data_IF_316966069363
#
_entry.id   IF_316966069363
#
_cell.length_a   1.000
_cell.length_b   1.000
_cell.length_c   1.000
_cell.angle_alpha   90.00
_cell.angle_beta   90.00
_cell.angle_gamma   90.00
#
_symmetry.space_group_name_H-M   'P 1'
#
loop_
_entity.id
_entity.type
_entity.pdbx_description
1 polymer ?
#
# COMPACT_ATOMS: atom_id res chain seq x y z
N UNK A 1 -9.02 35.48 42.58
CA UNK A 1 -8.09 35.98 43.47
C UNK A 1 -7.39 34.34 44.37
N UNK A 2 -6.00 35.06 44.31
CA UNK A 2 -5.40 33.98 44.80
C UNK A 2 -4.48 33.21 46.05
N UNK A 3 -4.85 32.29 46.53
CA UNK A 3 -3.96 31.35 47.63
C UNK A 3 -3.06 30.49 47.39
N UNK A 4 -1.69 30.99 47.77
CA UNK A 4 -0.86 29.61 47.47
C UNK A 4 -0.21 29.56 48.85
N UNK A 5 0.11 28.20 48.95
CA UNK A 5 0.81 27.99 50.38
C UNK A 5 1.75 26.63 49.60
N UNK A 6 3.29 26.80 50.19
CA UNK A 6 4.24 25.67 50.09
C UNK A 6 3.89 25.32 51.77
N UNK A 7 5.14 24.24 52.36
CA UNK A 7 5.76 23.22 51.80
C UNK A 7 5.53 22.19 52.20
N UNK A 8 6.80 20.99 52.52
CA UNK A 8 8.44 21.05 52.18
C UNK A 8 8.92 19.56 51.92
N UNK A 9 10.19 19.56 51.34
CA UNK A 9 11.19 18.77 50.68
C UNK A 9 11.21 17.37 52.34
N UNK A 10 11.40 16.17 52.12
CA UNK A 10 12.68 15.50 52.31
C UNK A 10 12.76 14.45 50.92
N UNK A 11 14.06 14.47 50.39
CA UNK A 11 15.08 14.27 50.43
C UNK A 11 15.52 12.59 49.27
N UNK A 12 16.80 12.41 48.63
CA UNK A 12 17.76 13.18 49.17
C UNK A 12 19.00 12.85 47.82
N UNK A 13 19.94 13.31 47.51
CA UNK A 13 20.70 13.00 45.93
C UNK A 13 22.06 12.34 46.52
N UNK A 14 23.06 12.01 45.40
CA UNK A 14 24.12 12.15 45.40
C UNK A 14 24.86 12.29 44.28
N UNK A 15 25.83 13.39 43.82
CA UNK A 15 26.31 13.60 42.41
C UNK A 15 27.48 13.10 42.30
N UNK A 16 27.93 12.67 40.63
CA UNK A 16 28.80 12.99 40.09
C UNK A 16 30.70 13.13 41.08
N UNK A 17 31.47 12.13 40.27
CA UNK A 17 32.61 12.71 39.93
C UNK A 17 33.35 11.95 38.50
N UNK A 18 34.37 12.94 37.86
CA UNK A 18 34.76 12.14 36.88
C UNK A 18 36.73 12.22 37.21
N UNK A 19 37.53 11.66 36.48
CA UNK A 19 38.69 11.98 36.10
C UNK A 19 39.90 10.69 35.50
N UNK A 20 40.09 10.85 34.14
CA UNK A 20 41.51 10.34 34.00
C UNK A 20 42.42 9.99 34.40
N UNK A 21 43.05 8.50 33.65
CA UNK A 21 44.14 8.59 33.61
C UNK A 21 44.87 8.22 32.16
N UNK A 22 46.45 8.82 31.53
CA UNK A 22 46.70 8.71 30.50
C UNK A 22 48.35 7.57 30.70
N UNK A 23 48.53 6.86 30.07
CA UNK A 23 49.80 6.53 29.70
C UNK A 23 50.43 6.55 28.30
N UNK A 24 51.63 6.88 28.03
CA UNK A 24 52.77 7.10 26.96
C UNK A 24 53.77 6.21 26.96
N UNK A 25 54.24 5.38 25.95
CA UNK A 25 55.54 5.03 25.53
C UNK A 25 56.09 5.62 24.45
N UNK A 26 56.85 5.87 24.48
CA UNK A 26 57.89 6.34 23.72
C UNK A 26 59.42 6.21 23.64
N UNK A 27 60.18 5.49 22.58
CA UNK A 27 61.24 5.15 22.22
C UNK A 27 61.89 3.75 21.27
N UNK A 28 62.89 3.79 20.20
CA UNK A 28 63.63 5.13 19.70
C UNK A 28 65.23 4.71 19.30
N UNK A 29 64.76 4.70 18.51
CA UNK A 29 66.38 4.52 17.20
C UNK A 29 67.49 3.27 17.43
N UNK A 30 68.07 3.00 16.47
CA UNK A 30 69.03 3.65 15.49
C UNK A 30 68.80 2.92 14.39
N UNK A 31 69.12 4.06 13.09
CA UNK A 31 69.68 3.73 12.10
C UNK A 31 70.49 2.46 10.88
N UNK A 32 70.66 2.46 10.28
CA UNK A 32 71.49 1.81 8.99
C UNK A 32 71.26 2.61 7.80
N UNK A 33 71.91 2.73 6.84
CA UNK A 33 71.85 3.86 5.70
C UNK A 33 72.08 3.27 4.40
N UNK A 34 71.53 3.90 2.95
CA UNK A 34 71.88 4.46 1.73
C UNK A 34 71.55 2.63 0.80
N UNK A 35 70.85 3.30 -0.02
CA UNK A 35 70.46 2.45 -0.92
C UNK A 35 69.39 2.72 -2.15
N UNK A 36 69.41 3.51 -3.24
CA UNK A 36 68.40 4.27 -4.30
C UNK A 36 68.45 2.78 -5.59
N UNK A 37 67.69 2.12 -6.02
CA UNK A 37 67.23 2.26 -7.31
C UNK A 37 65.38 1.90 -7.30
N UNK A 38 64.93 2.63 -8.84
CA UNK A 38 63.79 2.16 -8.66
C UNK A 38 62.85 1.21 -9.53
N UNK A 39 61.68 0.93 -9.08
CA UNK A 39 60.57 0.13 -9.68
C UNK A 39 61.09 -0.56 -10.90
N UNK A 40 60.84 -2.05 -10.86
CA UNK A 40 60.40 -2.69 -11.64
C UNK A 40 59.03 -3.67 -12.15
N UNK A 41 58.43 -3.71 -13.19
CA UNK A 41 56.84 -3.80 -13.00
C UNK A 41 57.04 -4.88 -13.61
N UNK A 42 56.17 -5.58 -12.37
CA UNK A 42 55.71 -6.99 -12.65
C UNK A 42 54.16 -7.14 -13.02
N UNK A 43 53.98 -7.61 -14.41
CA UNK A 43 52.84 -7.94 -14.63
C UNK A 43 52.99 -9.65 -14.77
N UNK A 44 51.34 -10.03 -15.36
CA UNK A 44 51.12 -11.13 -15.64
C UNK A 44 50.84 -12.43 -14.85
N UNK A 45 50.50 -12.46 -13.90
CA UNK A 45 49.86 -13.76 -12.95
C UNK A 45 48.04 -13.94 -13.75
N UNK A 46 47.76 -14.85 -14.56
CA UNK A 46 46.82 -15.24 -15.54
C UNK A 46 46.53 -16.06 -14.45
N UNK A 47 45.72 -16.57 -13.65
CA UNK A 47 44.91 -16.95 -12.78
C UNK A 47 43.38 -16.94 -14.07
N UNK A 48 43.35 -18.12 -14.76
CA UNK A 48 41.54 -18.26 -14.65
C UNK A 48 40.94 -18.79 -13.72
N UNK A 49 40.52 -17.89 -13.30
CA UNK A 49 39.39 -18.15 -12.10
C UNK A 49 38.21 -18.34 -13.18
N UNK A 50 37.84 -19.96 -13.03
CA UNK A 50 36.53 -20.29 -13.75
C UNK A 50 35.97 -20.19 -12.57
N UNK A 51 34.63 -18.59 -12.86
CA UNK A 51 33.45 -18.43 -12.45
C UNK A 51 33.23 -19.91 -12.61
N UNK A 52 32.60 -20.71 -11.42
CA UNK A 52 31.11 -21.44 -10.95
C UNK A 52 30.31 -19.95 -10.84
N UNK A 53 29.26 -20.18 -11.92
CA UNK A 53 27.72 -19.43 -11.59
C UNK A 53 27.53 -20.17 -10.57
N UNK A 54 28.22 -18.76 -9.88
CA UNK A 54 27.63 -18.68 -8.21
C UNK A 54 26.02 -17.74 -8.49
N UNK A 55 24.95 -18.68 -8.94
CA UNK A 55 23.46 -18.23 -8.86
C UNK A 55 23.37 -16.45 -8.38
N UNK A 56 23.15 -15.12 -9.42
CA UNK A 56 23.29 -14.18 -8.87
C UNK A 56 21.49 -14.37 -7.96
N UNK A 57 21.43 -14.02 -6.75
CA UNK A 57 20.25 -13.99 -6.26
C UNK A 57 19.75 -12.77 -6.47
N UNK A 58 19.04 -13.17 -7.75
CA UNK A 58 18.22 -11.87 -8.44
C UNK A 58 17.56 -10.72 -7.44
N UNK A 59 17.68 -9.45 -8.04
CA UNK A 59 16.68 -8.18 -6.83
C UNK A 59 15.92 -8.26 -7.30
N UNK A 60 14.64 -7.92 -6.57
CA UNK A 60 13.38 -7.13 -7.17
C UNK A 60 13.66 -5.80 -6.80
N UNK A 61 13.51 -4.96 -8.07
CA UNK A 61 13.03 -3.50 -7.57
C UNK A 61 11.76 -3.35 -8.41
N UNK A 62 10.95 -2.35 -7.33
CA UNK A 62 9.69 -1.58 -7.77
C UNK A 62 9.05 -1.26 -6.67
N UNK A 63 7.56 -1.07 -6.78
CA UNK A 63 6.94 -1.22 -8.27
C UNK A 63 7.54 0.42 -8.48
N UNK A 64 7.36 0.15 -9.97
CA UNK A 64 7.53 1.38 -11.06
C UNK A 64 6.08 2.05 -11.35
N UNK A 65 5.73 3.05 -11.15
CA UNK A 65 4.29 3.33 -11.79
C UNK A 65 4.37 3.67 -13.21
N UNK A 66 3.55 3.69 -14.06
CA UNK A 66 3.57 4.24 -15.40
C UNK A 66 2.23 4.34 -15.98
N UNK A 67 1.63 5.38 -15.19
CA UNK A 67 -0.17 5.65 -15.31
C UNK A 67 -0.45 4.55 -14.58
N UNK A 68 -1.44 3.37 -15.23
CA UNK A 68 -2.32 2.68 -15.07
C UNK A 68 -1.35 1.29 -14.65
N UNK A 69 0.12 1.36 -14.71
CA UNK A 69 0.50 0.14 -14.88
C UNK A 69 1.39 0.46 -14.11
N UNK A 70 1.69 -0.45 -13.05
CA UNK A 70 2.73 -0.88 -11.94
C UNK A 70 3.78 -1.89 -12.40
N UNK A 71 4.87 -1.81 -12.80
CA UNK A 71 6.26 -2.59 -12.79
C UNK A 71 7.11 -3.13 -11.42
N UNK A 72 7.14 -4.49 -10.90
CA UNK A 72 7.74 -5.21 -10.56
C UNK A 72 9.05 -6.01 -11.06
N UNK A 73 10.68 -5.25 -11.27
CA UNK A 73 11.25 -6.05 -11.89
C UNK A 73 12.31 -6.62 -11.37
N UNK A 74 12.54 -8.32 -11.81
CA UNK A 74 13.65 -9.17 -10.88
C UNK A 74 14.95 -8.95 -11.71
N UNK A 75 15.80 -8.20 -11.64
CA UNK A 75 17.25 -7.73 -11.77
C UNK A 75 18.05 -8.82 -11.86
N UNK A 76 18.59 -9.63 -12.98
CA UNK A 76 19.68 -10.03 -12.69
C UNK A 76 20.88 -9.20 -13.73
N UNK A 77 20.75 -7.61 -14.57
CA UNK A 77 21.51 -6.68 -14.83
C UNK A 77 20.79 -5.68 -15.25
N UNK A 78 21.63 -4.25 -15.05
CA UNK A 78 20.94 -2.93 -15.49
C UNK A 78 19.87 -1.98 -15.08
N UNK A 79 20.38 -1.36 -14.78
CA UNK A 79 19.33 -0.14 -14.15
C UNK A 79 18.43 1.01 -15.03
N UNK A 80 17.26 1.15 -14.61
CA UNK A 80 16.40 1.95 -16.19
C UNK A 80 16.30 3.30 -15.25
N UNK A 81 16.49 4.55 -15.48
CA UNK A 81 16.74 5.37 -14.59
C UNK A 81 15.42 6.44 -15.70
N UNK A 82 14.44 6.83 -14.98
CA UNK A 82 13.62 8.19 -15.03
C UNK A 82 12.87 8.88 -14.03
N UNK A 83 12.89 10.16 -14.09
CA UNK A 83 12.56 11.22 -13.17
C UNK A 83 11.08 11.33 -13.57
N UNK A 84 10.24 10.97 -12.91
CA UNK A 84 8.69 11.50 -13.07
C UNK A 84 8.44 11.23 -11.32
N UNK A 85 7.68 12.10 -10.67
CA UNK A 85 7.21 12.30 -9.01
C UNK A 85 5.86 10.90 -9.23
N UNK A 86 7.16 9.59 -8.40
CA UNK A 86 6.28 8.15 -8.50
C UNK A 86 4.76 8.16 -7.88
N UNK A 87 3.87 7.88 -8.66
CA UNK A 87 2.51 7.64 -8.27
C UNK A 87 2.70 6.40 -6.98
N UNK A 88 2.31 6.31 -5.99
CA UNK A 88 2.69 5.53 -5.05
C UNK A 88 2.00 4.40 -4.86
N UNK A 89 0.33 4.11 -5.67
CA UNK A 89 -0.68 3.49 -5.57
C UNK A 89 -1.04 3.30 -7.12
N UNK A 90 -1.17 2.42 -7.69
CA UNK A 90 -2.30 1.82 -8.61
C UNK A 90 -3.98 2.69 -8.06
N UNK A 91 -4.56 3.79 -9.01
CA UNK A 91 -5.54 4.24 -8.81
C UNK A 91 -6.99 4.25 -9.40
N UNK A 92 -8.24 2.96 -9.47
CA UNK A 92 -8.98 2.80 -10.08
C UNK A 92 -10.46 3.61 -9.42
N UNK A 93 -11.21 4.54 -10.91
CA UNK A 93 -11.81 5.48 -10.28
C UNK A 93 -12.93 5.73 -11.32
N UNK A 94 -13.71 6.41 -11.34
CA UNK A 94 -15.07 5.85 -12.24
C UNK A 94 -14.64 6.81 -13.90
N UNK A 95 -13.56 7.64 -13.86
CA UNK A 95 -12.54 8.17 -14.94
C UNK A 95 -11.74 7.10 -15.48
N UNK A 96 -10.81 6.15 -14.54
CA UNK A 96 -9.91 4.69 -14.78
C UNK A 96 -10.00 3.96 -14.30
N UNK A 97 -11.42 3.26 -14.92
CA UNK A 97 -11.50 1.60 -14.83
C UNK A 97 -10.72 0.00 -14.72
N UNK A 98 -9.07 0.63 -15.45
CA UNK A 98 -8.46 -0.78 -15.40
C UNK A 98 -6.67 -0.79 -15.37
N UNK A 99 -6.71 -1.30 -14.46
CA UNK A 99 -4.73 -1.27 -14.31
C UNK A 99 -4.35 -2.55 -14.39
N UNK A 100 -2.89 -2.33 -14.39
CA UNK A 100 -2.36 -3.60 -15.07
C UNK A 100 -1.18 -3.79 -13.65
N UNK A 101 -0.63 -5.05 -13.21
CA UNK A 101 0.66 -5.33 -12.32
C UNK A 101 1.79 -6.31 -13.88
N UNK A 102 3.00 -5.91 -13.76
CA UNK A 102 3.84 -6.30 -14.94
C UNK A 102 5.05 -7.25 -13.40
N UNK A 103 4.94 -8.38 -13.56
CA UNK A 103 6.07 -9.38 -12.46
C UNK A 103 6.98 -9.50 -13.74
N UNK A 104 8.03 -8.30 -14.00
CA UNK A 104 9.08 -8.62 -15.15
C UNK A 104 9.94 -9.46 -14.46
N UNK A 105 10.60 -10.54 -15.54
CA UNK A 105 11.80 -11.36 -15.10
C UNK A 105 11.56 -12.91 -14.82
N UNK A 106 12.46 -13.72 -15.29
CA UNK A 106 12.31 -14.78 -15.23
C UNK A 106 12.02 -15.73 -13.79
N UNK A 107 10.54 -16.29 -13.52
CA UNK A 107 10.11 -16.77 -12.50
C UNK A 107 9.48 -15.75 -11.62
N UNK A 108 9.43 -14.86 -11.80
CA UNK A 108 8.56 -13.69 -11.52
C UNK A 108 7.40 -13.89 -11.45
N UNK A 109 6.59 -14.27 -10.17
CA UNK A 109 5.21 -14.36 -9.94
C UNK A 109 4.77 -13.73 -9.15
N UNK A 110 3.29 -13.45 -9.38
CA UNK A 110 2.11 -12.57 -8.63
C UNK A 110 1.94 -13.06 -7.18
N UNK A 111 1.93 -12.29 -6.32
CA UNK A 111 1.37 -12.27 -4.95
C UNK A 111 0.09 -11.42 -4.54
N UNK A 112 -1.18 -12.41 -4.26
CA UNK A 112 -1.31 -14.09 -3.77
C UNK A 112 -1.36 -14.52 -5.26
N UNK A 113 -1.00 -15.80 -5.44
CA UNK A 113 -0.01 -16.59 -6.56
C UNK A 113 -1.77 -16.82 -7.47
N UNK A 114 -1.76 -16.32 -8.66
CA UNK A 114 -3.11 -16.79 -9.63
C UNK A 114 -3.70 -15.62 -9.48
N UNK A 115 -4.01 -14.40 -8.62
CA UNK A 115 -4.65 -13.35 -8.34
C UNK A 115 -6.16 -13.53 -8.50
N UNK A 116 -6.21 -15.06 -7.88
CA UNK A 116 -7.84 -15.19 -7.23
C UNK A 116 -8.34 -14.37 -6.14
N UNK A 117 -7.55 -13.52 -5.83
CA UNK A 117 -7.84 -13.05 -4.78
C UNK A 117 -7.04 -11.94 -4.09
N UNK A 118 -6.93 -11.38 -3.13
CA UNK A 118 -6.04 -9.62 -2.79
C UNK A 118 -6.02 -10.09 -1.54
N UNK A 119 -4.91 -8.83 -1.44
CA UNK A 119 -4.71 -8.47 0.71
C UNK A 119 -5.35 -7.58 0.70
N UNK A 120 -6.30 -7.33 1.26
CA UNK A 120 -6.41 -6.56 2.48
C UNK A 120 -5.65 -6.09 3.84
N UNK A 121 -5.20 -4.39 3.79
CA UNK A 121 -4.69 -4.04 4.67
C UNK A 121 -5.16 -4.20 6.36
N UNK A 122 -4.31 -4.88 7.19
CA UNK A 122 -5.23 -4.89 8.40
C UNK A 122 -5.06 -4.10 9.09
N UNK A 123 -6.32 -3.35 9.87
CA UNK A 123 -6.15 -2.14 10.63
C UNK A 123 -5.24 -2.46 12.10
N UNK A 124 -5.09 -3.61 12.62
CA UNK A 124 -4.29 -4.29 13.70
C UNK A 124 -3.52 -5.67 13.48
N UNK A 125 -1.94 -5.86 13.78
CA UNK A 125 -1.20 -7.10 13.12
C UNK A 125 -1.82 -8.38 14.50
N UNK A 126 -3.06 -7.58 15.31
CA UNK A 126 -3.46 -9.25 16.54
C UNK A 126 -4.47 -9.73 15.74
N UNK A 127 -5.30 -9.56 14.73
CA UNK A 127 -6.35 -10.55 14.70
C UNK A 127 -6.22 -11.06 13.71
N UNK A 128 -5.25 -11.64 12.67
CA UNK A 128 -4.72 -12.80 12.60
C UNK A 128 -4.06 -13.84 13.20
N UNK A 129 -5.68 -14.56 13.58
CA UNK A 129 -5.25 -16.00 14.05
C UNK A 129 -4.60 -16.90 13.00
N UNK A 130 -3.55 -17.70 12.92
CA UNK A 130 -3.34 -18.54 12.24
C UNK A 130 -3.80 -19.28 11.46
N UNK A 131 -5.28 -19.24 10.15
CA UNK A 131 -5.00 -20.51 10.03
C UNK A 131 -4.43 -21.73 9.13
N UNK A 132 -4.14 -22.84 9.80
CA UNK A 132 -3.43 -23.39 8.64
C UNK A 132 -3.46 -23.17 7.28
N UNK A 133 -2.61 -22.94 6.41
CA UNK A 133 -2.66 -22.31 5.26
C UNK A 133 -1.82 -21.50 5.10
N UNK A 134 -0.44 -21.61 3.93
CA UNK A 134 0.55 -20.84 3.71
C UNK A 134 -0.26 -19.23 3.64
N UNK A 135 0.16 -18.51 4.17
CA UNK A 135 -0.57 -16.75 4.13
C UNK A 135 -0.31 -16.19 2.44
N UNK A 136 -1.22 -16.44 1.74
CA UNK A 136 -0.79 -16.04 0.74
C UNK A 136 -0.43 -14.14 0.62
N UNK A 137 -0.56 -13.39 1.09
CA UNK A 137 -0.47 -12.51 1.05
C UNK A 137 0.78 -11.71 2.20
N UNK A 138 2.13 -12.63 2.34
CA UNK A 138 3.22 -12.58 2.48
C UNK A 138 4.24 -12.36 1.63
N UNK A 139 5.23 -10.89 1.40
CA UNK A 139 6.06 -10.82 0.30
C UNK A 139 7.30 -10.98 0.80
N UNK A 140 8.34 -12.28 0.07
CA UNK A 140 9.42 -12.44 0.51
C UNK A 140 9.60 -13.07 1.55
N UNK A 141 10.45 -12.12 2.21
CA UNK A 141 10.90 -13.40 3.58
C UNK A 141 10.09 -12.44 5.27
N UNK A 142 8.79 -11.89 4.86
CA UNK A 142 8.21 -11.55 5.74
C UNK A 142 7.78 -13.13 6.65
N UNK A 143 8.01 -13.01 8.20
CA UNK A 143 7.65 -14.05 9.09
C UNK A 143 5.93 -14.09 9.30
N UNK A 144 4.90 -13.50 8.75
CA UNK A 144 3.72 -13.22 9.07
C UNK A 144 3.44 -12.47 7.93
N UNK A 145 1.76 -13.00 7.77
CA UNK A 145 1.09 -11.91 6.88
C UNK A 145 0.98 -10.44 7.23
N UNK A 146 1.10 -9.94 6.04
CA UNK A 146 1.22 -8.25 5.73
C UNK A 146 -0.28 -8.14 6.24
N UNK A 147 -1.20 -8.86 5.36
CA UNK A 147 -2.68 -9.11 5.26
C UNK A 147 -3.50 -9.98 5.52
N UNK A 148 -4.73 -9.74 5.24
CA UNK A 148 -5.65 -10.72 5.28
C UNK A 148 -6.27 -11.24 3.76
N UNK A 149 -6.49 -12.56 3.18
CA UNK A 149 -6.64 -12.42 2.02
C UNK A 149 -8.24 -12.21 1.69
N UNK A 150 -8.75 -11.64 0.43
CA UNK A 150 -9.98 -11.85 0.04
C UNK A 150 -10.23 -11.67 -1.11
N UNK A 151 -11.32 -11.85 -1.74
CA UNK A 151 -12.02 -11.76 -2.89
C UNK A 151 -11.95 -10.18 -3.32
N UNK A 152 -12.10 -9.82 -4.56
CA UNK A 152 -12.33 -8.56 -5.48
C UNK A 152 -13.95 -8.24 -4.92
N UNK A 153 -14.79 -9.49 -5.16
CA UNK A 153 -15.91 -8.87 -5.17
C UNK A 153 -16.28 -8.78 -3.63
N UNK A 154 -15.86 -9.70 -2.47
CA UNK A 154 -15.88 -9.28 -0.79
C UNK A 154 -15.55 -8.33 -0.33
N UNK A 155 -14.19 -7.38 -1.25
CA UNK A 155 -13.57 -6.16 -0.90
C UNK A 155 -14.69 -5.29 -1.22
N UNK A 156 -15.07 -4.82 -2.60
CA UNK A 156 -15.77 -3.77 -3.03
C UNK A 156 -16.98 -4.34 -2.82
N UNK A 157 -17.68 -4.78 -2.56
CA UNK A 157 -19.42 -5.56 -2.57
C UNK A 157 -19.97 -5.13 -3.78
N UNK A 158 -19.12 -6.15 -4.69
CA UNK A 158 -19.56 -6.08 -6.26
C UNK A 158 -19.95 -7.26 -6.46
N UNK A 159 -19.62 -8.07 -8.22
CA UNK A 159 -19.82 -9.18 -8.97
C UNK A 159 -18.77 -10.28 -8.92
N UNK A 160 -19.74 -11.34 -8.94
CA UNK A 160 -18.21 -11.85 -8.69
C UNK A 160 -17.43 -12.40 -10.26
N UNK A 161 -17.75 -11.61 -11.31
CA UNK A 161 -17.11 -11.32 -12.70
C UNK A 161 -15.73 -10.72 -12.54
N UNK A 162 -15.50 -9.68 -10.78
CA UNK A 162 -14.02 -8.98 -10.45
C UNK A 162 -13.54 -9.64 -10.15
N UNK A 163 -12.17 -10.48 -11.04
CA UNK A 163 -11.12 -10.84 -11.01
C UNK A 163 -10.03 -10.66 -11.59
N UNK A 164 -8.04 -10.52 -11.29
CA UNK A 164 -7.85 -10.45 -11.81
C UNK A 164 -7.15 -10.89 -13.33
N UNK A 165 -7.18 -10.72 -14.18
CA UNK A 165 -6.80 -11.88 -15.47
C UNK A 165 -5.47 -11.58 -15.91
N UNK A 166 -5.18 -13.02 -16.48
CA UNK A 166 -3.70 -13.35 -16.60
C UNK A 166 -3.71 -12.72 -18.56
N UNK A 167 -2.77 -11.95 -19.10
CA UNK A 167 -2.67 -11.16 -20.01
C UNK A 167 -1.74 -12.79 -21.21
N UNK A 168 -3.05 -13.28 -22.50
CA UNK A 168 -2.33 -14.13 -22.86
C UNK A 168 -1.26 -13.74 -23.54
N UNK A 169 -0.36 -15.03 -23.89
CA UNK A 169 1.07 -14.78 -24.25
C UNK A 169 1.72 -15.07 -22.99
N UNK A 170 2.03 -14.06 -22.09
CA UNK A 170 2.62 -14.24 -20.41
C UNK A 170 2.55 -15.91 -19.98
N UNK A 171 2.31 -17.14 -20.96
CA UNK A 171 2.47 -17.88 -20.00
C UNK A 171 3.88 -18.94 -19.83
N UNK A 172 4.88 -18.33 -20.28
CA UNK A 172 6.57 -18.92 -20.18
C UNK A 172 6.72 -17.85 -19.34
N UNK A 173 7.48 -18.65 -17.70
CA UNK A 173 7.71 -18.18 -16.59
C UNK A 173 9.40 -17.59 -17.12
N UNK A 174 9.70 -17.93 -18.54
CA UNK A 174 10.80 -17.03 -18.53
C UNK A 174 11.12 -15.87 -18.51
N UNK A 175 9.93 -15.16 -18.75
CA UNK A 175 9.68 -13.57 -19.05
C UNK A 175 8.67 -12.51 -18.01
N UNK A 176 8.42 -13.83 -16.74
CA UNK A 176 7.48 -13.34 -16.02
C UNK A 176 6.04 -13.32 -16.58
N UNK A 177 4.78 -12.52 -15.43
CA UNK A 177 3.76 -12.65 -15.66
C UNK A 177 3.04 -11.24 -15.06
N UNK A 178 2.18 -11.29 -16.80
CA UNK A 178 1.05 -9.80 -16.53
C UNK A 178 -0.15 -10.10 -16.56
N UNK A 179 -0.73 -9.67 -15.40
CA UNK A 179 -1.99 -9.21 -15.26
C UNK A 179 -2.68 -7.98 -15.40
N UNK A 180 -4.32 -7.71 -15.71
CA UNK A 180 -5.06 -7.46 -16.00
C UNK A 180 -6.22 -7.29 -15.05
N UNK A 181 -6.48 -6.09 -14.17
CA UNK A 181 -8.02 -5.64 -13.67
C UNK A 181 -8.71 -4.51 -14.22
N UNK A 182 -10.24 -4.90 -14.55
CA UNK A 182 -11.03 -4.00 -15.22
C UNK A 182 -12.22 -4.05 -14.07
N UNK A 183 -12.75 -2.58 -14.18
CA UNK A 183 -14.04 -2.39 -13.28
C UNK A 183 -14.79 -2.19 -14.23
N UNK A 184 -16.51 -2.53 -14.18
CA UNK A 184 -17.43 -1.60 -14.36
C UNK A 184 -17.28 -0.49 -13.31
N UNK A 185 -18.27 0.35 -13.76
CA UNK A 185 -18.86 1.85 -12.57
C UNK A 185 -19.48 1.35 -11.65
N UNK A 186 -20.71 0.04 -12.43
CA UNK A 186 -21.04 -0.27 -11.31
C UNK A 186 -20.65 -1.58 -10.00
N UNK A 187 -19.14 -1.33 -10.31
CA UNK A 187 -18.15 -2.29 -9.55
C UNK A 187 -17.18 -1.62 -8.42
N UNK A 188 -17.21 0.05 -8.94
CA UNK A 188 -17.04 1.10 -7.86
C UNK A 188 -17.38 1.01 -6.42
N UNK A 189 -16.94 0.78 -5.23
CA UNK A 189 -17.41 0.86 -4.30
C UNK A 189 -18.13 1.71 -3.35
N UNK A 190 -19.06 1.74 -2.33
CA UNK A 190 -19.00 2.92 -1.28
C UNK A 190 -18.65 3.40 -0.94
N UNK A 191 -17.01 3.07 -0.31
CA UNK A 191 -16.06 3.52 0.32
C UNK A 191 -14.93 3.80 -0.47
N UNK A 192 -14.17 4.51 -0.43
CA UNK A 192 -12.48 4.13 -0.89
C UNK A 192 -11.79 3.08 -0.45
N UNK A 193 -11.46 2.29 -1.28
CA UNK A 193 -11.19 0.89 -0.75
C UNK A 193 -9.62 0.49 -1.18
N UNK A 194 -8.76 0.22 0.10
CA UNK A 194 -7.31 -0.15 -0.03
C UNK A 194 -7.11 -1.27 -0.44
N UNK A 195 -6.51 -2.12 -1.11
CA UNK A 195 -5.76 -3.65 -1.23
C UNK A 195 -4.66 -3.37 -1.69
N UNK A 196 -4.03 -4.50 -1.52
CA UNK A 196 -2.41 -4.82 -1.97
C UNK A 196 -2.15 -6.12 -2.88
N UNK A 197 -1.70 -6.43 -3.94
CA UNK A 197 -1.09 -7.23 -4.63
C UNK A 197 0.58 -7.00 -5.06
N UNK A 198 1.54 -7.71 -5.21
CA UNK A 198 2.33 -7.52 -6.29
C UNK A 198 3.07 -8.81 -6.77
N UNK A 199 4.39 -8.95 -6.50
CA UNK A 199 5.27 -9.90 -7.62
C UNK A 199 6.30 -10.73 -6.60
N UNK A 200 6.91 -11.77 -6.52
CA UNK A 200 7.98 -12.17 -5.77
C UNK A 200 8.72 -13.78 -6.64
N UNK A 201 9.54 -13.43 -6.13
CA UNK A 201 10.50 -15.03 -6.84
C UNK A 201 9.86 -15.83 -7.06
N UNK A 202 9.50 -17.20 -7.70
CA UNK A 202 9.03 -18.05 -7.10
C UNK A 202 9.35 -19.16 -6.38
N UNK A 203 11.04 -19.30 -6.40
CA UNK A 203 11.66 -20.12 -5.76
C UNK A 203 12.77 -19.17 -4.39
N UNK A 204 11.75 -18.29 -3.58
CA UNK A 204 12.44 -17.70 -2.81
C UNK A 204 12.38 -18.40 -1.11
N UNK A 205 13.13 -19.53 -1.14
CA UNK A 205 13.42 -20.16 -0.21
C UNK A 205 14.11 -19.29 0.97
N UNK A 206 13.72 -18.94 2.41
CA UNK A 206 14.12 -18.50 3.29
C UNK A 206 15.68 -18.41 3.86
N UNK A 207 16.35 -19.06 2.90
CA UNK A 207 18.15 -19.23 3.59
C UNK A 207 18.74 -17.92 2.51
N UNK A 208 19.34 -17.28 3.65
CA UNK A 208 20.08 -15.73 3.41
C UNK A 208 20.72 -15.24 2.53
N UNK A 209 19.16 -14.31 1.98
CA UNK A 209 19.35 -13.11 1.17
C UNK A 209 18.87 -11.63 2.10
N UNK A 210 19.81 -10.66 1.68
CA UNK A 210 19.73 -9.21 1.72
C UNK A 210 18.77 -8.47 0.98
N UNK A 211 18.74 -9.27 -0.01
CA UNK A 211 18.15 -8.85 -1.13
C UNK A 211 16.91 -8.92 -1.16
N UNK A 212 15.93 -7.66 -1.35
CA UNK A 212 14.86 -7.90 -1.69
C UNK A 212 13.98 -8.94 -2.89
N UNK A 213 13.33 -10.19 -2.24
CA UNK A 213 12.95 -10.69 -3.57
C UNK A 213 11.38 -10.73 -3.65
N UNK A 214 10.83 -9.64 -3.31
CA UNK A 214 9.54 -9.15 -3.75
C UNK A 214 9.28 -7.44 -3.65
N UNK A 215 8.21 -7.30 -4.53
CA UNK A 215 7.76 -6.08 -4.47
C UNK A 215 6.26 -6.23 -4.13
N UNK A 216 5.84 -4.92 -3.49
CA UNK A 216 4.27 -4.96 -2.76
C UNK A 216 3.79 -3.52 -3.83
N UNK A 217 2.96 -4.15 -4.16
CA UNK A 217 2.32 -3.13 -5.14
C UNK A 217 0.50 -2.53 -4.33
N UNK A 218 0.18 -1.35 -3.68
CA UNK A 218 -0.69 -0.41 -3.68
C UNK A 218 -1.72 -0.45 -4.36
N UNK A 219 -3.06 -0.96 -4.28
CA UNK A 219 -4.05 -0.42 -5.24
C UNK A 219 -5.23 0.28 -4.49
N UNK A 220 -5.45 1.52 -5.07
CA UNK A 220 -6.76 2.22 -4.46
C UNK A 220 -7.57 2.63 -5.14
N UNK A 221 -9.45 1.69 -4.68
CA UNK A 221 -10.25 2.03 -5.56
C UNK A 221 -11.07 3.37 -4.79
N UNK A 222 -11.19 4.26 -5.21
CA UNK A 222 -11.81 5.25 -5.46
C UNK A 222 -13.41 5.01 -5.30
N UNK A 223 -14.00 5.37 -4.67
CA UNK A 223 -15.51 5.02 -4.31
C UNK A 223 -16.68 6.21 -5.62
N UNK A 224 -17.62 5.23 -6.08
CA UNK A 224 -18.24 6.05 -6.92
C UNK A 224 -18.83 7.32 -6.52
N UNK A 225 -18.96 8.19 -7.32
CA UNK A 225 -20.08 9.78 -6.80
C UNK A 225 -21.44 9.21 -6.40
N UNK A 226 -21.74 9.37 -5.80
CA UNK A 226 -23.18 10.03 -4.97
C UNK A 226 -23.80 10.43 -6.27
N UNK A 227 -25.45 9.58 -6.34
CA UNK A 227 -26.09 10.02 -7.56
C UNK A 227 -27.78 10.12 -7.57
N UNK A 228 -28.24 10.59 -8.61
CA UNK A 228 -29.70 10.38 -8.46
C UNK A 228 -30.15 9.96 -10.00
N UNK A 229 -30.65 8.87 -9.69
CA UNK A 229 -31.38 8.34 -10.84
C UNK A 229 -33.36 8.15 -10.79
N UNK A 230 -34.43 8.26 -11.30
CA UNK A 230 -35.47 8.04 -11.10
C UNK A 230 -36.33 8.45 -9.77
N UNK A 231 -35.55 9.30 -9.14
CA UNK A 231 -36.16 9.59 -7.75
C UNK A 231 -35.66 9.09 -6.56
N UNK A 232 -34.42 7.35 -7.01
CA UNK A 232 -33.64 6.84 -6.00
C UNK A 232 -32.19 7.92 -5.97
N UNK A 233 -31.86 8.11 -4.89
CA UNK A 233 -30.30 9.52 -4.32
C UNK A 233 -29.73 7.94 -3.95
N UNK A 234 -28.38 7.21 -4.16
CA UNK A 234 -27.52 6.49 -3.95
C UNK A 234 -26.52 6.85 -3.19
N UNK A 235 -26.02 7.13 -2.08
CA UNK A 235 -24.93 7.43 -1.78
C UNK A 235 -24.12 6.92 -1.41
N UNK A 236 -23.11 7.34 -1.46
CA UNK A 236 -21.25 7.10 -1.64
C UNK A 236 -20.52 7.92 -0.47
N UNK A 237 -19.82 7.40 0.02
CA UNK A 237 -19.12 8.23 1.27
C UNK A 237 -17.37 8.17 0.65
N UNK A 238 -16.77 8.21 -0.28
CA UNK A 238 -15.25 8.08 -0.72
C UNK A 238 -14.89 9.67 -0.46
N UNK A 239 -13.87 10.22 -0.25
CA UNK A 239 -12.98 11.22 -0.26
C UNK A 239 -13.74 12.54 -1.64
N UNK A 240 -14.04 11.80 -2.43
CA UNK A 240 -14.53 12.63 -3.89
C UNK A 240 -16.40 12.27 -4.23
N UNK A 241 -16.66 11.24 -3.56
CA UNK A 241 -18.10 11.12 -3.81
C UNK A 241 -19.46 12.15 -3.39
N UNK A 242 -18.89 13.26 -2.67
CA UNK A 242 -20.07 14.16 -2.67
C UNK A 242 -19.63 15.56 -2.92
N UNK A 243 -18.88 15.65 -3.91
CA UNK A 243 -18.45 17.07 -4.43
C UNK A 243 -19.57 18.36 -4.48
N UNK A 244 -20.93 17.86 -4.54
CA UNK A 244 -22.09 18.56 -4.59
C UNK A 244 -23.25 17.56 -3.73
N UNK A 245 -24.41 19.00 -3.06
CA UNK A 245 -25.42 17.83 -2.70
C UNK A 245 -26.15 17.75 -3.78
N UNK A 246 -27.10 16.02 -3.59
CA UNK A 246 -27.79 15.88 -4.49
C UNK A 246 -28.82 16.48 -4.78
N UNK A 247 -29.26 16.58 -5.87
CA UNK A 247 -30.99 17.23 -6.14
C UNK A 247 -32.00 16.46 -6.37
N UNK A 248 -32.83 16.26 -5.90
CA UNK A 248 -33.86 15.63 -6.61
C UNK A 248 -35.71 15.84 -6.85
N UNK A 249 -35.93 16.01 -7.66
CA UNK A 249 -37.31 16.73 -8.20
C UNK A 249 -38.45 15.86 -7.76
N UNK A 250 -39.52 16.40 -6.80
CA UNK A 250 -40.58 15.06 -6.38
C UNK A 250 -42.00 16.43 -6.84
N UNK A 251 -42.48 15.65 -7.68
CA UNK A 251 -43.33 16.14 -8.69
C UNK A 251 -45.30 15.47 -8.04
N UNK A 252 -46.67 15.90 -8.68
CA UNK A 252 -47.44 14.70 -8.50
C UNK A 252 -47.04 13.52 -9.10
N UNK A 253 -46.93 13.54 -10.17
CA UNK A 253 -46.30 12.35 -10.76
C UNK A 253 -45.03 11.26 -10.68
N UNK A 254 -44.27 12.01 -9.69
CA UNK A 254 -43.13 11.55 -9.21
C UNK A 254 -43.43 12.13 -7.70
N UNK A 255 -43.76 11.46 -7.04
CA UNK A 255 -44.48 11.84 -5.68
C UNK A 255 -43.59 11.14 -4.38
N UNK A 256 -42.56 10.35 -5.03
CA UNK A 256 -42.12 9.87 -3.68
C UNK A 256 -40.13 10.18 -3.93
N UNK A 257 -39.25 9.97 -3.39
CA UNK A 257 -37.88 9.51 -3.14
C UNK A 257 -37.46 8.43 -2.63
N UNK A 258 -36.46 7.39 -2.97
CA UNK A 258 -36.18 6.83 -2.46
C UNK A 258 -34.22 7.36 -1.70
N UNK A 259 -33.83 7.07 -0.57
CA UNK A 259 -32.58 7.38 -0.38
C UNK A 259 -31.53 6.21 0.17
N UNK A 260 -30.99 5.32 -0.10
CA UNK A 260 -30.10 4.49 -0.25
C UNK A 260 -28.61 4.81 0.19
N UNK A 261 -28.52 4.45 1.86
CA UNK A 261 -27.29 4.65 2.24
C UNK A 261 -26.02 3.29 1.87
N UNK A 262 -27.08 2.39 1.53
CA UNK A 262 -26.05 1.25 1.35
C UNK A 262 -25.70 0.64 2.78
N UNK A 263 -24.88 -0.56 2.52
CA UNK A 263 -24.37 -1.22 3.69
C UNK A 263 -23.45 -0.53 4.68
N UNK A 264 -22.78 0.52 4.14
CA UNK A 264 -22.05 0.89 4.76
C UNK A 264 -22.37 2.61 5.40
N UNK A 265 -23.16 3.52 4.92
CA UNK A 265 -24.15 4.51 5.30
C UNK A 265 -24.83 4.09 6.48
N UNK A 266 -25.72 4.90 7.14
CA UNK A 266 -26.82 5.34 7.61
C UNK A 266 -27.87 6.11 7.41
N UNK A 267 -28.77 6.40 7.63
CA UNK A 267 -29.80 7.11 7.76
C UNK A 267 -29.28 7.95 8.69
N UNK A 268 -29.62 9.57 8.87
CA UNK A 268 -28.89 10.67 9.94
C UNK A 268 -29.60 10.42 11.46
N UNK A 269 -28.86 10.28 12.41
CA UNK A 269 -28.77 10.18 13.69
C UNK A 269 -29.21 11.58 14.26
N UNK A 270 -30.43 11.63 15.10
CA UNK A 270 -30.74 12.64 15.72
C UNK A 270 -32.07 13.37 14.98
N UNK A 271 -32.71 12.80 14.25
CA UNK A 271 -34.01 13.55 13.22
C UNK A 271 -35.05 12.01 13.30
N UNK A 272 -36.04 12.59 13.23
CA UNK A 272 -37.68 11.62 12.58
C UNK A 272 -37.81 11.30 11.96
N UNK A 273 -38.32 10.58 11.25
CA UNK A 273 -38.75 10.26 10.06
C UNK A 273 -39.91 11.40 9.66
N UNK A 274 -40.30 12.06 10.40
CA UNK A 274 -41.11 13.34 10.03
C UNK A 274 -40.34 14.42 10.20
N UNK A 275 -39.26 14.74 9.80
CA UNK A 275 -38.35 16.13 10.44
C UNK A 275 -37.30 15.75 9.30
N UNK A 276 -36.88 17.27 8.89
CA UNK A 276 -35.64 17.29 7.89
C UNK A 276 -34.72 18.34 7.84
N UNK A 277 -33.82 18.59 7.59
CA UNK A 277 -32.44 19.67 7.75
C UNK A 277 -33.17 20.55 6.80
N UNK A 278 -32.39 21.75 7.22
CA UNK A 278 -32.85 22.93 6.66
C UNK A 278 -31.65 22.75 5.01
N UNK A 279 -32.41 22.98 4.03
CA UNK A 279 -31.06 22.71 2.66
C UNK A 279 -29.96 24.24 3.21
N UNK A 280 -30.26 25.38 4.09
CA UNK A 280 -29.05 25.86 4.24
C UNK A 280 -28.31 25.56 4.67
N UNK A 281 -28.33 24.57 5.61
CA UNK A 281 -27.44 23.89 6.69
C UNK A 281 -26.30 23.04 6.13
N UNK A 282 -25.21 24.05 5.54
CA UNK A 282 -24.30 22.93 4.42
C UNK A 282 -23.59 21.84 5.51
N UNK A 283 -24.13 21.60 6.72
CA UNK A 283 -23.24 20.49 7.76
C UNK A 283 -24.30 19.34 8.15
N UNK A 284 -24.60 18.30 7.85
CA UNK A 284 -25.35 17.43 8.09
C UNK A 284 -25.43 17.25 9.72
N UNK A 285 -24.48 17.10 10.27
CA UNK A 285 -23.83 16.33 11.62
C UNK A 285 -24.43 17.13 12.99
N UNK A 286 -24.64 18.52 12.27
CA UNK A 286 -25.07 19.71 13.55
C UNK A 286 -26.29 20.04 12.95
N UNK A 287 -27.24 19.18 12.04
CA UNK A 287 -28.79 20.09 11.28
C UNK A 287 -29.50 20.76 12.48
N UNK A 288 -30.32 21.50 12.57
CA UNK A 288 -31.69 21.45 13.25
C UNK A 288 -32.47 21.34 12.34
N UNK A 289 -33.67 20.01 13.49
CA UNK A 289 -34.63 19.22 12.92
C UNK A 289 -35.91 20.34 12.50
N UNK A 290 -36.31 20.55 11.33
CA UNK A 290 -37.93 20.95 11.06
C UNK A 290 -38.64 20.13 10.38
N UNK A 291 -39.98 20.06 10.72
CA UNK A 291 -40.77 19.25 10.82
C UNK A 291 -41.37 19.25 9.29
N UNK A 292 -41.76 17.90 8.63
CA UNK A 292 -42.02 18.03 6.95
C UNK A 292 -43.65 19.03 7.23
N UNK A 293 -44.82 18.98 8.45
CA UNK A 293 -45.56 19.86 8.02
C UNK A 293 -45.75 21.36 7.45
N UNK A 294 -44.32 21.86 7.61
CA UNK A 294 -44.02 22.96 8.04
C UNK A 294 -43.96 23.59 6.37
N UNK A 295 -44.41 22.66 5.23
CA UNK A 295 -43.51 22.58 4.07
C UNK A 295 -45.09 22.30 3.22
#
# INVERSE_FOLDING_TARGET
>A
MAKTQELRRLGGGFRAKASKLMAVCMGGFVLLSSGQTVAEQLGEGMMNRQLEETHAQGTMSGPEFAGNIATCTLQGAETVTRVQPPATALTLSKDNLGVELHCAGTNNIAVPEGLQSVCRPNATSAALKERDGATKCQFGNATSSEGEEVTLQTLLEAGEHLKWQQKTGSKTAENGQKWTLNLATSDLPLQDTPFFVGCQKKDSTAAVSTATNSCKVPVHVEARPSAVADNVATCAYGQKSNGQALEVEVTAEKNFVTVECGSVGAPMTGITTAEYCAPEEANLDTCTAKKYIDV
#
